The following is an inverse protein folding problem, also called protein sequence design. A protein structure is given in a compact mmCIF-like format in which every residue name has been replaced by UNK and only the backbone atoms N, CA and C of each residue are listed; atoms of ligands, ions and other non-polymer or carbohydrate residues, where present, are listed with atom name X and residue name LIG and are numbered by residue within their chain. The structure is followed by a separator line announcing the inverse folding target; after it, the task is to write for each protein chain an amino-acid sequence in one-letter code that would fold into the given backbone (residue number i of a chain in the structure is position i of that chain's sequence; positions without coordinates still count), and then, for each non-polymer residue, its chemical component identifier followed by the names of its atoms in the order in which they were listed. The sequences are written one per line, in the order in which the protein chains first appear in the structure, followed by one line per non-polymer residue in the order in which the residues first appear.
data_IF_223368257886
#
_entry.id   IF_223368257886
#
_cell.length_a   1.000
_cell.length_b   1.000
_cell.length_c   1.000
_cell.angle_alpha   90.00
_cell.angle_beta   90.00
_cell.angle_gamma   90.00
#
_symmetry.space_group_name_H-M   'P 1'
#
loop_
_entity.id
_entity.type
_entity.pdbx_description
1 polymer ?
#
# COMPACT_ATOMS: atom_id res chain seq x y z
N UNK A 1 16.37 6.31 -26.01
CA UNK A 1 14.84 6.14 -25.03
C UNK A 1 15.39 6.61 -23.35
N UNK A 2 15.00 8.18 -23.45
CA UNK A 2 15.19 8.50 -22.58
C UNK A 2 14.47 8.23 -20.95
N UNK A 3 15.29 7.65 -19.66
CA UNK A 3 15.13 7.16 -18.69
C UNK A 3 14.44 8.33 -17.49
N UNK A 4 13.06 8.29 -18.19
CA UNK A 4 12.32 9.30 -17.02
C UNK A 4 13.08 9.18 -15.57
N UNK A 5 13.62 10.09 -15.20
CA UNK A 5 14.34 10.32 -13.80
C UNK A 5 13.29 10.41 -12.40
N UNK A 6 13.09 9.01 -11.91
CA UNK A 6 12.26 8.56 -10.98
C UNK A 6 12.07 9.95 -10.22
N UNK A 7 10.92 10.19 -10.22
CA UNK A 7 10.85 11.45 -9.08
C UNK A 7 10.50 11.11 -7.59
N UNK A 8 9.95 9.67 -7.43
CA UNK A 8 9.87 8.80 -6.26
C UNK A 8 11.04 8.01 -6.43
N UNK A 9 11.49 8.37 -5.23
CA UNK A 9 12.63 7.29 -4.49
C UNK A 9 12.01 6.63 -3.78
N UNK A 10 11.95 5.32 -4.45
CA UNK A 10 11.56 4.38 -3.81
C UNK A 10 12.43 3.59 -2.95
N UNK A 11 14.02 3.98 -2.82
CA UNK A 11 14.35 3.33 -1.88
C UNK A 11 14.99 4.38 -0.67
N UNK A 12 14.39 5.13 -0.82
CA UNK A 12 13.99 6.79 0.31
C UNK A 12 13.04 5.68 1.01
N UNK A 13 11.72 5.29 0.01
CA UNK A 13 10.25 5.37 0.68
C UNK A 13 10.89 4.09 1.43
N UNK A 14 11.54 3.41 1.03
CA UNK A 14 11.58 1.88 1.82
C UNK A 14 12.62 1.95 3.17
N UNK A 15 13.52 2.77 3.13
CA UNK A 15 13.83 3.06 4.61
C UNK A 15 13.05 3.84 5.57
N UNK A 16 12.33 4.79 4.70
CA UNK A 16 11.78 5.39 5.84
C UNK A 16 11.02 3.95 6.66
N UNK A 17 10.03 3.27 5.33
CA UNK A 17 9.36 2.30 6.11
C UNK A 17 10.25 1.12 7.19
N UNK A 18 11.24 1.03 6.83
CA UNK A 18 11.78 -0.06 7.45
C UNK A 18 12.11 0.62 9.14
N UNK A 19 12.59 2.12 9.16
CA UNK A 19 12.36 2.56 10.42
C UNK A 19 11.63 2.71 10.90
N UNK A 20 10.15 3.18 10.67
CA UNK A 20 8.67 2.91 10.80
C UNK A 20 8.32 1.60 11.57
N UNK A 21 8.57 0.57 11.06
CA UNK A 21 8.87 -1.14 11.54
C UNK A 21 9.81 -0.80 12.49
N UNK A 22 10.80 -0.41 12.50
CA UNK A 22 11.72 -0.48 13.68
C UNK A 22 11.03 0.10 14.85
N UNK A 23 10.44 1.03 14.49
CA UNK A 23 10.10 2.04 16.26
C UNK A 23 8.49 1.28 16.51
N UNK A 24 7.90 1.07 15.42
CA UNK A 24 6.69 0.30 15.94
C UNK A 24 6.93 -1.07 16.87
N UNK A 25 8.04 -1.73 16.51
CA UNK A 25 8.39 -2.95 17.20
C UNK A 25 8.99 -2.61 18.58
N UNK A 26 9.53 -1.38 18.54
CA UNK A 26 9.96 -0.97 19.96
C UNK A 26 8.65 -0.13 20.62
N UNK A 27 8.21 0.13 20.28
CA UNK A 27 6.48 0.44 21.02
C UNK A 27 5.42 0.13 21.06
N UNK A 28 5.47 -0.85 20.48
CA UNK A 28 4.61 -2.15 20.21
C UNK A 28 3.05 -1.62 19.81
N UNK A 29 3.18 -0.77 18.57
CA UNK A 29 2.14 -0.15 17.54
C UNK A 29 2.41 -0.94 16.46
N UNK A 30 1.03 -1.23 15.59
CA UNK A 30 0.59 -2.10 14.41
C UNK A 30 1.91 -2.17 13.47
N UNK A 31 2.21 -3.02 13.07
CA UNK A 31 3.51 -2.77 11.90
C UNK A 31 3.34 -2.57 10.73
N UNK A 32 2.16 -3.41 10.47
CA UNK A 32 1.45 -3.94 8.99
C UNK A 32 0.51 -3.54 9.33
N UNK A 33 -0.32 -2.37 7.61
CA UNK A 33 -1.78 -2.42 7.29
C UNK A 33 -2.38 -3.93 7.65
N UNK A 34 -4.02 -3.40 8.49
CA UNK A 34 -4.69 -4.27 8.24
C UNK A 34 -4.98 -4.86 7.22
N UNK A 35 -5.48 -6.88 7.12
CA UNK A 35 -6.27 -7.11 6.00
C UNK A 35 -7.22 -6.93 6.11
N UNK A 36 -7.89 -6.43 4.79
CA UNK A 36 -9.33 -6.60 5.07
C UNK A 36 -10.21 -8.14 5.40
N UNK A 37 -9.65 -8.63 4.55
CA UNK A 37 -10.63 -9.96 4.47
C UNK A 37 -10.00 -10.51 6.38
N UNK A 38 -9.04 -10.00 7.28
CA UNK A 38 -8.86 -10.52 8.64
C UNK A 38 -9.95 -9.76 9.38
N UNK A 39 -10.40 -8.62 8.65
CA UNK A 39 -10.87 -7.47 9.92
C UNK A 39 -12.30 -7.71 9.90
N UNK A 40 -12.82 -8.27 8.65
CA UNK A 40 -14.15 -8.72 8.14
C UNK A 40 -14.10 -10.07 9.04
N UNK A 41 -13.17 -10.90 9.33
CA UNK A 41 -13.63 -12.19 9.39
C UNK A 41 -13.83 -12.19 11.16
N UNK A 42 -13.16 -10.99 10.90
CA UNK A 42 -13.11 -11.30 13.09
C UNK A 42 -14.84 -10.64 13.12
N UNK A 43 -15.19 -8.98 12.49
CA UNK A 43 -16.20 -8.60 12.44
C UNK A 43 -17.75 -9.62 12.60
N UNK A 44 -17.63 -10.45 11.35
CA UNK A 44 -18.14 -11.44 11.21
C UNK A 44 -18.73 -12.33 12.40
N UNK A 45 -17.87 -12.19 13.81
CA UNK A 45 -18.41 -12.87 14.45
C UNK A 45 -19.39 -11.87 15.02
N UNK A 46 -19.39 -10.79 15.12
CA UNK A 46 -19.82 -9.63 16.03
C UNK A 46 -20.98 -9.55 15.23
N UNK A 47 -21.06 -9.31 13.99
CA UNK A 47 -22.40 -9.08 13.07
C UNK A 47 -21.99 -8.06 12.25
N UNK A 48 -22.61 -7.97 10.77
CA UNK A 48 -22.38 -7.31 9.91
C UNK A 48 -23.56 -5.89 9.66
N UNK A 49 -23.56 -5.11 9.57
CA UNK A 49 -24.92 -4.36 9.13
C UNK A 49 -24.28 -3.71 8.12
N UNK A 50 -25.73 -3.73 6.80
CA UNK A 50 -25.28 -2.82 5.75
C UNK A 50 -25.41 -1.20 6.39
N UNK A 51 -24.12 -0.67 5.47
CA UNK A 51 -25.07 1.02 6.19
C UNK A 51 -25.43 1.96 4.64
N UNK A 52 -24.81 1.44 3.11
CA UNK A 52 -24.93 1.87 2.19
C UNK A 52 -23.41 2.23 1.51
N UNK A 53 -22.92 3.38 0.65
CA UNK A 53 -22.23 3.38 0.12
C UNK A 53 -22.02 5.28 1.54
N UNK A 54 -20.60 5.18 1.71
CA UNK A 54 -20.51 6.13 2.47
C UNK A 54 -19.06 6.80 1.94
N UNK A 55 -19.00 8.13 1.73
CA UNK A 55 -17.58 8.82 2.15
C UNK A 55 -16.98 8.66 2.97
N UNK A 56 -15.46 8.04 2.98
CA UNK A 56 -14.23 8.45 4.31
C UNK A 56 -13.34 8.99 3.59
N UNK A 57 -12.93 10.14 4.74
CA UNK A 57 -11.56 10.53 4.62
C UNK A 57 -10.39 9.51 4.42
N UNK A 58 -9.36 9.98 3.29
CA UNK A 58 -8.24 9.30 2.63
C UNK A 58 -7.53 8.83 4.34
N UNK A 59 -7.24 9.74 5.03
CA UNK A 59 -6.24 9.53 6.19
C UNK A 59 -7.06 8.52 7.45
N UNK A 60 -7.95 8.11 6.96
CA UNK A 60 -9.03 7.18 7.92
C UNK A 60 -8.91 5.64 7.04
N UNK A 61 -8.07 5.47 6.08
CA UNK A 61 -7.77 4.43 5.28
C UNK A 61 -6.89 3.88 6.14
N UNK A 62 -7.05 2.57 6.88
CA UNK A 62 -5.88 2.21 7.96
C UNK A 62 -5.34 0.71 7.37
N UNK A 63 -6.03 0.22 6.30
CA UNK A 63 -5.87 -1.17 5.62
C UNK A 63 -5.73 -1.46 4.04
N UNK A 64 -5.84 -2.68 3.37
CA UNK A 64 -5.95 -2.80 2.24
C UNK A 64 -6.20 -4.03 1.50
N UNK A 65 -6.63 -4.20 0.44
CA UNK A 65 -7.16 -5.36 0.22
C UNK A 65 -6.23 -5.76 -0.85
N UNK A 66 -5.72 -7.18 -0.33
CA UNK A 66 -4.77 -8.42 -0.94
C UNK A 66 -3.39 -8.09 -1.14
N UNK A 67 -3.22 -6.83 -0.52
CA UNK A 67 -1.90 -6.66 -0.87
C UNK A 67 -1.11 -5.68 1.54
N UNK A 68 -1.78 -5.78 2.17
CA UNK A 68 -1.64 -5.23 3.65
C UNK A 68 -0.20 -6.09 4.27
N UNK A 69 0.47 -6.75 3.74
CA UNK A 69 1.60 -7.19 3.96
C UNK A 69 2.91 -6.93 3.38
N UNK A 70 2.51 -6.20 1.76
CA UNK A 70 3.89 -5.73 1.08
C UNK A 70 3.99 -4.05 1.48
N UNK A 71 3.30 -3.47 2.16
CA UNK A 71 3.29 -2.18 2.98
C UNK A 71 3.12 -2.12 4.48
N UNK A 72 3.64 -0.97 5.21
CA UNK A 72 3.73 -0.26 6.59
C UNK A 72 2.75 -0.07 6.73
N UNK A 73 2.18 0.15 8.33
CA UNK A 73 0.97 1.10 8.31
C UNK A 73 0.73 1.97 7.85
N UNK A 74 1.81 3.24 7.09
CA UNK A 74 1.45 4.44 6.65
C UNK A 74 1.46 4.17 5.09
N UNK A 75 1.37 2.73 4.52
CA UNK A 75 1.31 2.37 2.86
C UNK A 75 2.59 2.21 1.99
N UNK A 76 3.86 2.55 3.47
CA UNK A 76 5.19 2.75 2.22
C UNK A 76 5.18 1.32 2.41
N UNK A 77 6.30 1.01 1.10
CA UNK A 77 6.76 0.20 0.28
C UNK A 77 7.86 -1.03 1.02
N UNK A 78 7.25 -2.10 1.82
CA UNK A 78 8.92 -2.92 2.41
C UNK A 78 9.14 -4.06 1.69
N UNK A 79 8.32 -4.66 0.51
CA UNK A 79 8.39 -5.43 -0.54
C UNK A 79 9.32 -5.09 -1.91
N UNK A 80 10.95 -5.30 -2.02
CA UNK A 80 11.51 -4.89 -2.75
C UNK A 80 10.82 -5.38 -4.40
N UNK A 81 10.02 -6.26 -4.45
CA UNK A 81 9.71 -6.44 -5.43
C UNK A 81 8.73 -5.90 -6.43
N UNK A 82 8.54 -4.56 -5.56
CA UNK A 82 7.27 -3.76 -5.88
C UNK A 82 7.96 -2.59 -6.81
N UNK A 83 9.04 -2.22 -6.93
CA UNK A 83 9.98 -1.20 -7.59
C UNK A 83 10.08 -1.31 -8.62
N UNK A 84 9.77 -2.55 -9.60
CA UNK A 84 9.68 -2.05 -10.75
C UNK A 84 8.45 -1.95 -11.65
N UNK A 85 7.34 -1.94 -10.87
CA UNK A 85 5.96 -2.23 -10.65
C UNK A 85 5.63 -0.38 -10.50
N UNK A 86 6.65 -0.25 -9.41
CA UNK A 86 6.19 1.77 -9.15
C UNK A 86 6.76 2.62 -9.92
N UNK A 87 8.16 2.12 -10.35
CA UNK A 87 8.70 2.62 -12.08
C UNK A 87 7.71 2.76 -12.81
N UNK A 88 7.12 1.86 -13.22
CA UNK A 88 6.06 1.96 -14.37
C UNK A 88 4.88 2.57 -14.42
N UNK A 89 4.49 2.18 -12.83
CA UNK A 89 3.19 3.19 -12.37
C UNK A 89 3.52 4.45 -12.25
N UNK A 90 4.82 5.38 -11.78
CA UNK A 90 5.44 6.71 -12.20
C UNK A 90 5.89 6.98 -13.20
N UNK A 91 5.94 6.02 -14.42
CA UNK A 91 6.27 6.99 -15.47
C UNK A 91 4.81 6.37 -16.52
N UNK A 92 3.71 6.35 -15.94
CA UNK A 92 2.66 6.51 -16.96
C UNK A 92 1.85 7.53 -16.03
N UNK A 93 2.05 7.68 -15.05
CA UNK A 93 1.27 8.79 -14.38
C UNK A 93 1.97 10.47 -15.17
N UNK A 94 3.49 9.80 -14.91
CA UNK A 94 4.05 10.82 -15.94
C UNK A 94 3.63 11.19 -17.14
N UNK A 95 3.06 10.21 -17.62
CA UNK A 95 2.17 10.75 -19.57
C UNK A 95 1.08 10.95 -19.17
N UNK A 96 0.23 11.10 -18.21
CA UNK A 96 -0.87 10.82 -18.00
C UNK A 96 -1.82 10.18 -18.53
N UNK A 97 -1.19 9.36 -18.65
CA UNK A 97 -1.91 7.75 -18.65
C UNK A 97 -2.81 7.07 -17.87
N UNK A 98 -3.80 6.61 -17.79
CA UNK A 98 -3.99 6.06 -16.62
C UNK A 98 -3.35 4.87 -16.37
N UNK A 99 -3.30 4.74 -14.97
CA UNK A 99 -2.90 3.53 -14.79
C UNK A 99 -3.98 2.10 -14.28
N UNK A 100 -3.09 1.69 -15.54
CA UNK A 100 -4.10 0.06 -15.13
C UNK A 100 -4.14 -0.52 -13.97
N UNK A 101 -5.69 -1.14 -13.80
CA UNK A 101 -5.74 -1.91 -12.26
C UNK A 101 -5.27 -2.74 -12.55
N UNK A 102 -5.41 -3.84 -13.52
CA UNK A 102 -4.81 -5.04 -13.55
C UNK A 102 -3.92 -5.39 -13.01
N UNK A 103 -3.50 -6.98 -12.46
CA UNK A 103 -2.78 -7.71 -11.48
C UNK A 103 -1.71 -7.84 -12.06
N UNK A 104 -1.41 -7.01 -13.72
CA UNK A 104 -0.41 -7.71 -14.78
C UNK A 104 0.84 -6.79 -14.88
N UNK A 105 0.81 -5.96 -13.90
CA UNK A 105 1.65 -5.03 -13.86
C UNK A 105 2.73 -5.41 -12.69
N UNK A 106 2.92 -7.12 -11.84
CA UNK A 106 3.32 -7.36 -11.05
C UNK A 106 4.63 -8.31 -11.61
N UNK A 107 4.24 -8.71 -12.85
CA UNK A 107 5.48 -9.79 -13.40
C UNK A 107 5.73 -9.78 -14.96
N UNK A 108 6.85 -9.50 -15.30
CA UNK A 108 7.44 -10.38 -16.03
C UNK A 108 9.19 -10.69 -15.89
#
# INVERSE_FOLDING_TARGET
MDILQPQFDFDASRHHAFWNEVRAVLTGRARTLLSFNEVIRVAQREGLVDRGAQDIPVNRVIGSEGRAKDFDASFLPLNPRLKERWARVEALMLRGVEVPNDRRLSSR
#
